data_IF_224173505401
#
_entry.id   IF_224173505401
#
_cell.length_a   1.000
_cell.length_b   1.000
_cell.length_c   1.000
_cell.angle_alpha   90.00
_cell.angle_beta   90.00
_cell.angle_gamma   90.00
#
_symmetry.space_group_name_H-M   'P 1'
#
loop_
_entity.id
_entity.type
_entity.pdbx_description
1 polymer ?
#
# COMPACT_ATOMS: atom_id res chain seq x y z
N UNK A 1 29.71 26.10 32.45
CA UNK A 1 28.57 27.16 32.56
C UNK A 1 28.94 27.92 31.20
N UNK A 2 28.29 27.86 30.43
CA UNK A 2 28.25 29.12 28.74
C UNK A 2 26.64 29.03 29.12
N UNK A 3 26.10 30.66 29.28
CA UNK A 3 24.77 31.29 29.10
C UNK A 3 24.56 32.14 27.94
N UNK A 4 23.53 31.23 27.20
CA UNK A 4 23.52 32.28 25.96
C UNK A 4 22.26 32.79 26.20
N UNK A 5 22.13 33.96 26.06
CA UNK A 5 21.50 35.63 26.32
C UNK A 5 20.40 35.41 24.82
N UNK A 6 19.09 35.15 25.02
CA UNK A 6 18.01 35.29 24.02
C UNK A 6 18.07 36.93 24.05
N UNK A 7 18.42 37.63 22.44
CA UNK A 7 18.30 38.31 22.14
C UNK A 7 16.64 38.89 21.78
N UNK A 8 15.85 39.54 21.87
CA UNK A 8 14.41 39.38 21.16
C UNK A 8 14.53 40.78 20.66
N UNK A 9 14.30 40.62 19.18
CA UNK A 9 14.53 41.61 18.32
C UNK A 9 13.50 42.36 18.68
N UNK A 10 13.03 43.51 18.86
CA UNK A 10 11.98 43.84 18.93
C UNK A 10 11.70 44.86 17.77
N UNK A 11 10.58 44.64 16.95
CA UNK A 11 10.55 44.88 15.23
C UNK A 11 10.12 46.53 15.26
N UNK A 12 10.42 47.35 15.46
CA UNK A 12 9.75 49.38 15.45
C UNK A 12 9.36 49.42 14.28
N UNK A 13 7.87 49.61 14.49
CA UNK A 13 6.47 49.99 14.17
C UNK A 13 6.82 50.36 12.76
N UNK A 14 7.96 51.38 12.70
CA UNK A 14 7.98 52.26 11.08
C UNK A 14 8.67 51.24 9.81
N UNK A 15 8.90 50.05 10.21
CA UNK A 15 9.42 48.77 9.21
C UNK A 15 8.31 48.05 9.08
N UNK A 16 7.20 48.18 9.61
CA UNK A 16 6.38 46.98 9.26
C UNK A 16 5.60 47.96 8.06
N UNK A 17 5.02 49.69 7.96
CA UNK A 17 4.49 49.91 7.36
C UNK A 17 5.62 49.97 5.66
N UNK A 18 6.81 49.86 5.35
CA UNK A 18 8.14 49.44 4.74
C UNK A 18 7.89 48.26 4.06
N UNK A 19 7.32 47.02 4.74
CA UNK A 19 6.98 46.29 4.21
C UNK A 19 5.96 45.89 3.59
N UNK A 20 4.76 46.45 4.01
CA UNK A 20 3.48 46.47 3.59
C UNK A 20 3.45 46.88 2.02
N UNK A 21 4.18 48.53 1.98
CA UNK A 21 4.42 49.25 0.83
C UNK A 21 4.64 48.99 -0.51
N UNK A 22 6.04 47.63 0.19
CA UNK A 22 6.61 46.42 -1.20
C UNK A 22 6.03 45.68 -1.34
N UNK A 23 4.90 45.03 -0.36
CA UNK A 23 4.03 44.27 -1.27
C UNK A 23 2.55 44.55 -1.85
N UNK A 24 1.96 46.02 -2.06
CA UNK A 24 1.38 46.42 -2.73
C UNK A 24 1.91 46.93 -3.78
N UNK A 25 3.03 46.87 -4.25
CA UNK A 25 3.66 47.31 -5.61
C UNK A 25 3.62 46.50 -6.46
N UNK A 26 3.69 44.96 -6.01
CA UNK A 26 3.59 43.55 -6.97
C UNK A 26 2.39 43.32 -8.14
N UNK A 27 1.37 43.33 -6.87
CA UNK A 27 0.01 43.56 -7.71
C UNK A 27 -0.59 43.64 -9.20
N UNK A 28 0.65 44.08 -10.27
CA UNK A 28 -0.35 44.24 -11.02
C UNK A 28 0.71 43.70 -12.04
N UNK A 29 0.14 41.97 -12.81
CA UNK A 29 0.71 41.25 -13.88
C UNK A 29 -0.39 40.54 -14.07
N UNK A 30 -0.89 40.75 -14.91
CA UNK A 30 -1.65 39.73 -16.22
C UNK A 30 -1.93 38.63 -15.50
N UNK A 31 -3.12 38.33 -15.14
CA UNK A 31 -4.34 37.47 -15.58
C UNK A 31 -3.94 36.65 -16.97
N UNK A 32 -3.35 35.99 -17.02
CA UNK A 32 -3.27 35.14 -18.35
C UNK A 32 -4.96 34.06 -18.42
N UNK A 33 -5.66 34.50 -18.93
CA UNK A 33 -7.37 33.43 -18.68
C UNK A 33 -6.47 31.61 -19.14
N UNK A 34 -6.31 30.82 -17.89
CA UNK A 34 -6.04 29.80 -18.05
C UNK A 34 -7.55 29.24 -18.37
N UNK A 35 -7.70 29.30 -20.25
CA UNK A 35 -8.32 28.09 -20.81
C UNK A 35 -8.95 27.19 -19.61
N UNK A 36 -10.08 27.00 -19.36
CA UNK A 36 -10.80 25.71 -18.50
C UNK A 36 -10.32 24.36 -19.23
N UNK A 37 -9.74 23.82 -18.24
CA UNK A 37 -9.68 22.62 -17.89
C UNK A 37 -11.27 22.22 -17.57
N UNK A 38 -11.81 21.05 -18.54
CA UNK A 38 -13.10 20.60 -18.11
C UNK A 38 -13.04 20.38 -16.85
N UNK A 39 -13.80 20.72 -16.05
CA UNK A 39 -14.49 20.46 -14.40
C UNK A 39 -14.32 19.02 -13.88
N UNK A 40 -13.23 18.81 -13.33
CA UNK A 40 -13.55 18.10 -12.08
C UNK A 40 -14.12 18.30 -11.23
N UNK A 41 -15.46 17.43 -10.38
CA UNK A 41 -16.17 18.14 -9.64
C UNK A 41 -15.16 16.82 -8.58
N UNK A 42 -14.84 17.47 -7.35
CA UNK A 42 -14.78 16.93 -6.67
C UNK A 42 -15.98 16.82 -5.17
N UNK A 43 -16.33 15.39 -5.35
CA UNK A 43 -17.93 15.63 -4.25
C UNK A 43 -17.67 15.11 -3.36
N UNK A 44 -17.64 15.62 -1.91
CA UNK A 44 -17.39 15.17 -0.60
C UNK A 44 -18.99 15.41 -0.28
N UNK A 45 -19.36 13.71 -0.49
CA UNK A 45 -20.97 13.33 -0.25
C UNK A 45 -21.46 13.67 1.29
N UNK A 46 -21.81 14.36 1.76
CA UNK A 46 -22.26 13.82 3.35
C UNK A 46 -23.28 13.47 3.43
N UNK A 47 -24.09 12.04 3.48
CA UNK A 47 -25.23 11.75 3.96
C UNK A 47 -25.63 11.85 4.87
N UNK A 48 -26.14 13.00 5.14
CA UNK A 48 -26.73 13.23 6.61
C UNK A 48 -28.15 13.00 6.09
N UNK A 49 -28.79 12.17 6.71
CA UNK A 49 -30.10 12.32 6.61
C UNK A 49 -30.71 11.44 6.75
N UNK A 50 -30.94 10.72 7.69
CA UNK A 50 -32.20 9.49 8.20
C UNK A 50 -31.73 9.67 9.73
N UNK A 51 -33.33 10.22 10.35
CA UNK A 51 -33.65 9.96 11.75
C UNK A 51 -33.07 8.73 12.96
N UNK A 52 -32.21 9.46 13.60
CA UNK A 52 -32.56 8.14 14.97
C UNK A 52 -33.77 7.34 15.47
N UNK A 53 -33.28 6.31 15.97
CA UNK A 53 -33.97 5.79 16.57
C UNK A 53 -32.63 4.41 17.43
N UNK A 54 -32.68 4.95 18.84
CA UNK A 54 -31.71 4.24 19.49
C UNK A 54 -32.62 3.45 19.63
N UNK A 55 -32.25 2.07 19.37
CA UNK A 55 -32.35 0.91 20.17
C UNK A 55 -30.76 -0.19 20.58
N UNK A 56 -30.38 -0.28 21.73
CA UNK A 56 -29.42 -0.80 22.10
C UNK A 56 -29.53 -2.07 22.14
N UNK A 57 -28.49 -2.77 20.23
CA UNK A 57 -28.58 -3.94 20.76
C UNK A 57 -27.20 -5.03 20.20
N UNK A 58 -27.29 -5.64 21.79
CA UNK A 58 -25.68 -6.56 21.17
C UNK A 58 -25.03 -6.99 20.11
N UNK A 59 -23.60 -6.56 19.77
CA UNK A 59 -23.68 -6.99 18.68
C UNK A 59 -22.79 -8.44 18.75
N UNK A 60 -23.67 -9.23 18.41
CA UNK A 60 -23.69 -10.28 17.92
C UNK A 60 -23.23 -10.38 16.54
N UNK A 61 -22.12 -11.13 15.90
CA UNK A 61 -21.37 -11.12 14.65
C UNK A 61 -22.48 -11.41 13.51
N UNK A 62 -23.46 -10.58 13.46
CA UNK A 62 -24.08 -10.61 11.71
C UNK A 62 -22.80 -9.68 10.70
N UNK A 63 -22.27 -10.33 10.13
CA UNK A 63 -21.54 -10.35 9.18
C UNK A 63 -21.65 -11.71 8.07
N UNK A 64 -22.06 -11.26 7.26
CA UNK A 64 -22.03 -12.09 5.68
C UNK A 64 -22.98 -12.43 5.09
N UNK A 65 -24.51 -12.26 5.89
CA UNK A 65 -25.80 -12.50 4.39
C UNK A 65 -25.77 -11.05 3.72
N UNK A 66 -25.60 -9.94 3.31
CA UNK A 66 -25.97 -8.94 2.75
C UNK A 66 -26.03 -9.16 1.30
N UNK A 67 -25.31 -10.31 1.20
CA UNK A 67 -26.11 -10.51 -0.80
C UNK A 67 -25.70 -11.99 -0.74
N UNK A 68 -27.39 -11.74 -1.01
CA UNK A 68 -27.71 -13.33 -0.85
C UNK A 68 -26.65 -14.22 -2.04
N UNK A 69 -26.53 -15.41 -1.58
CA UNK A 69 -25.30 -16.30 -2.24
C UNK A 69 -26.19 -16.98 -3.40
N UNK A 70 -26.81 -16.72 -3.78
CA UNK A 70 -27.82 -17.44 -5.00
C UNK A 70 -27.34 -17.01 -6.40
N UNK A 71 -26.41 -15.86 -6.03
CA UNK A 71 -26.11 -15.47 -7.79
C UNK A 71 -24.99 -15.29 -7.73
N UNK A 72 -23.39 -16.66 -7.84
CA UNK A 72 -22.64 -16.57 -7.92
C UNK A 72 -22.50 -16.14 -9.28
N UNK A 73 -21.60 -14.94 -9.92
CA UNK A 73 -21.75 -14.98 -11.49
C UNK A 73 -20.30 -15.84 -12.01
N UNK A 74 -20.46 -16.56 -12.66
CA UNK A 74 -19.76 -17.75 -13.11
C UNK A 74 -18.32 -17.05 -13.67
N UNK A 75 -17.24 -17.10 -13.22
CA UNK A 75 -15.86 -16.73 -13.74
C UNK A 75 -15.60 -16.16 -15.10
N UNK A 76 -15.21 -14.96 -15.19
CA UNK A 76 -15.10 -14.36 -16.79
C UNK A 76 -14.63 -15.16 -17.53
N UNK A 77 -14.92 -15.95 -18.46
CA UNK A 77 -14.48 -17.20 -19.55
C UNK A 77 -14.03 -15.41 -20.29
N UNK A 78 -12.81 -15.37 -20.33
CA UNK A 78 -11.95 -14.13 -21.35
C UNK A 78 -12.32 -12.92 -20.76
N UNK A 79 -11.18 -11.92 -20.61
CA UNK A 79 -11.48 -10.57 -20.42
C UNK A 79 -12.76 -9.85 -21.58
N UNK A 80 -13.61 -9.36 -20.96
CA UNK A 80 -14.65 -8.30 -22.05
C UNK A 80 -13.57 -7.37 -22.90
N UNK A 81 -13.54 -7.87 -23.90
CA UNK A 81 -12.38 -7.16 -25.16
C UNK A 81 -13.46 -6.16 -24.75
N UNK A 82 -13.17 -4.58 -24.66
CA UNK A 82 -13.97 -3.49 -25.02
C UNK A 82 -13.85 -3.14 -26.40
N UNK A 83 -13.82 -3.64 -27.37
CA UNK A 83 -14.23 -3.00 -28.91
C UNK A 83 -14.91 -2.05 -28.68
N UNK A 84 -14.61 -0.67 -29.24
CA UNK A 84 -15.64 0.57 -29.27
C UNK A 84 -15.77 1.21 -28.19
N UNK A 85 -15.05 1.97 -27.28
CA UNK A 85 -15.66 2.40 -25.92
C UNK A 85 -15.29 4.28 -26.84
N UNK A 86 -17.00 4.79 -26.09
CA UNK A 86 -17.18 5.87 -26.85
C UNK A 86 -15.65 6.68 -26.41
N UNK A 87 -14.91 7.18 -27.34
CA UNK A 87 -13.76 8.41 -26.94
C UNK A 87 -13.88 9.62 -25.64
N UNK A 88 -15.17 9.80 -26.05
CA UNK A 88 -16.01 10.81 -24.41
C UNK A 88 -16.40 10.58 -23.51
N UNK A 89 -16.73 9.07 -23.15
CA UNK A 89 -16.66 8.24 -22.14
C UNK A 89 -16.10 9.13 -21.08
N UNK A 90 -17.05 9.33 -20.03
CA UNK A 90 -16.14 9.74 -18.73
C UNK A 90 -16.09 8.41 -17.85
N UNK A 91 -14.95 8.40 -17.02
CA UNK A 91 -14.66 6.76 -16.45
C UNK A 91 -14.82 7.60 -15.08
N UNK A 92 -15.24 6.53 -14.20
CA UNK A 92 -15.61 6.89 -12.18
C UNK A 92 -14.52 6.59 -11.76
N UNK A 93 -13.78 6.76 -10.66
CA UNK A 93 -13.21 6.08 -9.48
C UNK A 93 -13.66 6.71 -8.25
N UNK A 94 -14.36 5.67 -7.59
CA UNK A 94 -14.78 5.81 -6.24
C UNK A 94 -13.31 5.89 -5.42
N UNK A 95 -12.97 6.73 -4.58
CA UNK A 95 -11.75 6.54 -3.57
C UNK A 95 -12.47 6.24 -2.10
N UNK A 96 -12.13 4.75 -1.18
CA UNK A 96 -13.14 4.69 0.14
C UNK A 96 -12.01 5.28 0.69
N UNK A 97 -12.42 6.17 2.20
CA UNK A 97 -11.49 6.95 3.08
C UNK A 97 -12.45 7.00 4.12
N UNK A 98 -11.59 6.88 5.33
CA UNK A 98 -12.49 6.86 6.97
C UNK A 98 -11.97 8.31 7.55
N UNK A 99 -12.50 9.54 6.90
CA UNK A 99 -12.16 10.70 7.01
C UNK A 99 -13.29 10.83 8.28
N UNK A 100 -14.41 10.58 8.61
CA UNK A 100 -15.07 10.74 9.70
C UNK A 100 -15.40 12.52 9.97
N UNK A 101 -16.23 12.67 8.83
CA UNK A 101 -16.23 13.89 8.88
C UNK A 101 -17.28 14.76 9.68
N UNK A 102 -18.38 13.31 10.15
CA UNK A 102 -19.36 13.80 11.08
C UNK A 102 -18.90 14.25 12.64
N UNK A 103 -17.65 13.81 12.98
CA UNK A 103 -16.66 13.82 13.67
C UNK A 103 -15.94 14.88 14.12
N UNK A 104 -15.51 16.12 12.73
CA UNK A 104 -15.02 17.29 12.99
C UNK A 104 -16.08 18.41 12.79
N UNK A 105 -15.80 19.04 13.93
CA UNK A 105 -16.63 20.16 14.66
C UNK A 105 -16.69 21.50 13.62
N UNK A 106 -17.53 21.32 13.04
CA UNK A 106 -17.93 22.60 11.84
C UNK A 106 -18.07 23.96 12.77
N UNK A 107 -17.02 24.81 12.94
CA UNK A 107 -16.95 26.15 13.84
C UNK A 107 -15.88 26.62 14.31
N UNK A 108 -15.75 27.62 14.28
CA UNK A 108 -14.50 28.97 14.05
C UNK A 108 -13.19 28.23 14.75
N UNK A 109 -12.61 27.72 13.97
CA UNK A 109 -11.02 26.93 14.36
C UNK A 109 -10.43 27.70 15.23
N UNK A 110 -10.33 28.52 15.47
CA UNK A 110 -9.86 29.65 16.71
C UNK A 110 -10.06 28.83 17.68
N UNK A 111 -8.45 28.18 18.21
CA UNK A 111 -8.04 28.29 19.81
C UNK A 111 -8.55 27.00 19.82
N UNK A 112 -9.03 25.39 19.38
CA UNK A 112 -9.49 24.29 20.26
C UNK A 112 -7.98 23.46 19.74
N UNK A 113 -6.90 23.65 20.43
CA UNK A 113 -5.78 23.20 19.89
C UNK A 113 -5.95 21.81 20.44
N UNK A 114 -7.30 20.95 21.57
CA UNK A 114 -7.61 20.04 22.12
C UNK A 114 -7.92 19.25 21.18
N UNK A 115 -8.42 19.13 19.78
CA UNK A 115 -9.20 18.13 18.80
C UNK A 115 -8.14 17.75 18.03
N UNK A 116 -7.65 16.82 18.34
CA UNK A 116 -6.88 15.85 17.43
C UNK A 116 -7.28 14.98 16.51
N UNK A 117 -7.43 14.75 15.26
CA UNK A 117 -7.81 13.95 14.39
C UNK A 117 -7.30 12.67 14.51
N UNK A 118 -8.20 11.84 14.37
CA UNK A 118 -7.90 10.31 15.17
C UNK A 118 -6.98 9.83 13.52
N UNK A 119 -6.43 9.14 13.76
CA UNK A 119 -4.93 8.84 13.27
C UNK A 119 -5.53 7.86 11.75
N UNK A 120 -7.02 7.66 11.95
CA UNK A 120 -7.37 7.03 10.69
C UNK A 120 -7.95 8.11 10.03
N UNK A 121 -8.09 9.27 10.36
CA UNK A 121 -8.94 10.76 9.59
C UNK A 121 -7.52 11.20 9.10
N UNK A 122 -6.63 11.36 9.41
CA UNK A 122 -4.94 11.59 9.11
C UNK A 122 -4.75 10.87 7.71
N UNK A 123 -4.27 9.20 8.32
CA UNK A 123 -4.27 8.88 7.14
C UNK A 123 -5.43 8.66 5.90
N UNK A 124 -6.23 8.55 5.97
CA UNK A 124 -7.48 9.49 4.73
C UNK A 124 -7.14 10.55 4.12
N UNK A 125 -6.65 11.63 5.12
CA UNK A 125 -6.25 12.99 4.41
C UNK A 125 -4.62 12.61 3.77
N UNK A 126 -4.06 12.22 4.17
CA UNK A 126 -2.42 11.64 3.44
C UNK A 126 -3.42 11.17 2.04
N UNK A 127 -3.71 10.53 1.90
CA UNK A 127 -4.07 9.53 0.96
C UNK A 127 -5.01 10.73 0.09
N UNK A 128 -5.68 11.30 0.63
CA UNK A 128 -6.74 11.91 -0.46
C UNK A 128 -5.56 13.09 -1.07
N UNK A 129 -4.91 13.53 -0.14
CA UNK A 129 -3.88 14.45 -1.25
C UNK A 129 -3.01 14.11 -1.96
N UNK A 130 -2.68 12.48 -1.78
CA UNK A 130 -2.05 12.24 -2.79
C UNK A 130 -2.62 11.81 -3.95
N UNK A 131 -3.68 11.71 -4.02
CA UNK A 131 -4.74 11.64 -5.51
C UNK A 131 -5.08 12.98 -5.71
N UNK A 132 -5.00 13.66 -4.70
CA UNK A 132 -4.98 15.12 -5.43
C UNK A 132 -3.47 15.83 -6.09
N UNK A 133 -3.10 15.28 -6.01
CA UNK A 133 -1.76 15.39 -6.21
C UNK A 133 -1.57 15.09 -7.62
N UNK A 134 -1.63 13.60 -7.66
CA UNK A 134 -1.88 12.71 -8.85
C UNK A 134 -2.45 13.29 -10.39
N UNK A 135 -3.87 13.90 -9.84
CA UNK A 135 -4.88 14.29 -10.53
C UNK A 135 -4.17 15.60 -11.02
N UNK A 136 -3.65 16.59 -10.58
CA UNK A 136 -3.06 17.89 -10.69
C UNK A 136 -1.57 17.75 -11.99
N UNK A 137 -0.96 16.52 -11.69
CA UNK A 137 0.21 15.96 -12.23
C UNK A 137 0.12 15.05 -13.55
N UNK A 138 -0.90 14.58 -13.80
CA UNK A 138 -1.45 13.67 -14.78
C UNK A 138 -2.31 14.93 -15.69
N UNK A 139 -1.47 15.52 -16.73
CA UNK A 139 -1.57 16.76 -17.48
C UNK A 139 -1.78 16.22 -19.07
N UNK A 140 -3.10 15.41 -19.17
CA UNK A 140 -3.38 14.86 -20.25
C UNK A 140 -5.30 15.32 -20.85
N UNK A 141 -4.95 15.87 -22.12
CA UNK A 141 -6.24 16.85 -22.61
C UNK A 141 -7.52 15.35 -22.79
N UNK A 142 -6.78 13.78 -22.79
CA UNK A 142 -7.74 12.88 -23.23
C UNK A 142 -8.21 12.16 -22.32
N UNK A 143 -7.58 12.52 -21.05
CA UNK A 143 -7.98 12.04 -19.43
C UNK A 143 -9.30 12.28 -18.91
N UNK A 144 -10.47 11.84 -19.52
CA UNK A 144 -11.89 12.13 -18.92
C UNK A 144 -12.24 11.41 -18.11
N UNK A 145 -12.01 11.87 -16.71
CA UNK A 145 -12.17 11.34 -15.18
C UNK A 145 -12.79 11.82 -14.44
N UNK A 146 -13.80 11.36 -13.51
CA UNK A 146 -14.25 12.08 -12.29
C UNK A 146 -13.53 11.15 -11.03
N UNK A 147 -13.43 11.82 -9.98
CA UNK A 147 -12.82 11.05 -8.96
C UNK A 147 -13.89 11.43 -7.32
N UNK A 148 -14.45 10.39 -6.68
CA UNK A 148 -15.41 10.72 -6.02
C UNK A 148 -15.00 10.01 -4.71
N UNK A 149 -15.05 11.22 -3.88
CA UNK A 149 -13.89 10.64 -2.28
C UNK A 149 -15.45 9.91 -1.36
N UNK A 150 -15.65 9.21 -0.92
CA UNK A 150 -16.83 8.55 0.39
C UNK A 150 -15.75 8.58 1.46
N UNK A 151 -16.59 9.28 2.45
CA UNK A 151 -16.31 8.95 4.04
C UNK A 151 -16.67 7.32 4.22
N UNK A 152 -15.99 6.19 4.18
CA UNK A 152 -16.70 5.09 4.93
C UNK A 152 -16.41 4.78 6.52
N UNK A 153 -16.33 5.84 7.04
CA UNK A 153 -16.13 5.93 8.64
C UNK A 153 -15.53 4.64 9.21
N UNK A 154 -14.99 3.52 8.67
CA UNK A 154 -14.58 2.35 8.79
C UNK A 154 -15.87 1.79 9.45
N UNK A 155 -16.75 1.88 8.76
CA UNK A 155 -18.09 1.08 8.40
C UNK A 155 -18.89 0.11 7.82
N UNK A 156 -18.69 -0.89 7.56
CA UNK A 156 -19.34 -2.12 6.89
C UNK A 156 -20.88 -1.65 6.46
N UNK A 157 -21.62 -1.32 6.87
CA UNK A 157 -22.91 -1.10 6.70
C UNK A 157 -22.96 0.10 5.45
N UNK A 158 -21.70 1.04 6.20
CA UNK A 158 -22.07 2.52 5.05
C UNK A 158 -21.74 2.00 3.99
N UNK A 159 -20.58 1.13 3.87
CA UNK A 159 -20.21 0.87 2.31
C UNK A 159 -21.31 0.73 1.59
N UNK A 160 -21.95 -1.01 2.29
CA UNK A 160 -23.00 -1.88 1.38
C UNK A 160 -24.15 -0.68 1.40
N UNK A 161 -24.26 0.12 1.84
CA UNK A 161 -25.89 0.76 1.60
C UNK A 161 -25.30 2.36 0.55
N UNK A 162 -24.33 2.44 0.74
CA UNK A 162 -23.83 3.19 -0.62
C UNK A 162 -23.81 3.15 -1.91
N UNK A 163 -23.65 1.96 -1.83
CA UNK A 163 -23.25 1.09 -3.29
C UNK A 163 -25.22 0.45 -3.93
N UNK A 164 -25.63 0.05 -2.60
CA UNK A 164 -26.82 -0.18 -3.37
C UNK A 164 -27.83 1.03 -3.60
N UNK A 165 -27.29 2.49 -2.67
CA UNK A 165 -28.48 3.30 -3.26
C UNK A 165 -27.74 3.89 -4.78
N UNK A 166 -26.83 3.49 -5.31
CA UNK A 166 -26.29 4.29 -6.83
C UNK A 166 -25.95 5.71 -6.29
N UNK A 167 -25.05 5.89 -5.61
CA UNK A 167 -25.10 7.88 -5.50
C UNK A 167 -24.19 7.95 -6.45
N UNK A 168 -22.72 7.14 -7.20
CA UNK A 168 -22.20 7.38 -8.01
C UNK A 168 -22.86 6.58 -9.37
N UNK A 169 -22.30 7.64 -10.89
CA UNK A 169 -22.66 7.25 -12.20
C UNK A 169 -21.75 6.37 -12.14
N UNK A 170 -22.10 5.30 -12.94
CA UNK A 170 -21.14 3.99 -13.84
C UNK A 170 -19.63 4.18 -13.12
N UNK A 171 -19.78 3.42 -12.00
CA UNK A 171 -18.06 3.44 -10.95
C UNK A 171 -17.50 2.34 -12.24
N UNK A 172 -16.26 2.76 -12.75
CA UNK A 172 -15.17 1.84 -12.88
C UNK A 172 -14.23 1.04 -12.73
N UNK A 173 -13.70 1.85 -11.45
CA UNK A 173 -12.74 1.57 -10.21
C UNK A 173 -13.06 1.61 -8.95
N UNK A 174 -12.48 0.66 -7.80
CA UNK A 174 -13.11 1.77 -6.38
C UNK A 174 -11.32 1.32 -6.00
N UNK A 175 -11.10 2.37 -5.27
CA UNK A 175 -9.50 2.67 -4.68
C UNK A 175 -9.89 2.75 -3.35
N UNK A 176 -9.31 1.66 -2.50
CA UNK A 176 -8.97 1.44 -1.41
C UNK A 176 -10.33 0.30 -1.11
N UNK A 177 -10.84 0.33 0.58
CA UNK A 177 -10.31 0.80 1.63
C UNK A 177 -8.85 1.01 2.09
N UNK A 178 -8.36 2.29 2.82
CA UNK A 178 -6.51 1.98 3.02
C UNK A 178 -6.48 1.37 4.77
N UNK A 179 -7.91 0.90 5.05
CA UNK A 179 -8.02 0.28 6.56
C UNK A 179 -8.35 -0.86 5.93
N UNK A 180 -7.56 -2.09 7.06
CA UNK A 180 -8.15 -3.89 6.84
C UNK A 180 -9.68 -3.92 7.65
N UNK A 181 -9.98 -2.80 8.11
CA UNK A 181 -11.45 -3.04 8.38
C UNK A 181 -12.37 -3.62 7.43
N UNK A 182 -12.53 -3.03 6.79
CA UNK A 182 -13.36 -2.78 5.52
C UNK A 182 -13.32 -3.67 4.53
N UNK A 183 -12.03 -4.04 4.16
CA UNK A 183 -11.37 -4.56 3.31
C UNK A 183 -12.15 -5.95 2.87
N UNK A 184 -13.08 -6.51 3.46
CA UNK A 184 -13.56 -7.85 3.57
C UNK A 184 -15.39 -7.53 2.82
N UNK A 185 -15.73 -6.23 3.38
CA UNK A 185 -16.85 -6.17 2.47
C UNK A 185 -16.50 -5.38 1.47
N UNK A 186 -15.40 -4.50 1.12
CA UNK A 186 -15.57 -3.69 -0.02
C UNK A 186 -14.97 -4.66 -0.76
N UNK A 187 -13.98 -5.60 -0.94
CA UNK A 187 -13.70 -7.09 -1.92
C UNK A 187 -14.62 -7.54 -2.43
N UNK A 188 -16.10 -8.17 -1.15
CA UNK A 188 -16.85 -8.87 -1.98
C UNK A 188 -18.29 -7.98 -2.92
N UNK A 189 -18.08 -6.27 -2.17
CA UNK A 189 -18.86 -5.64 -3.25
C UNK A 189 -18.21 -5.32 -4.44
N UNK A 190 -17.05 -5.47 -4.82
CA UNK A 190 -16.18 -4.99 -5.98
C UNK A 190 -16.81 -6.89 -6.81
N UNK A 191 -16.52 -7.74 -5.99
CA UNK A 191 -17.10 -9.15 -6.64
C UNK A 191 -18.25 -9.11 -7.36
N UNK A 192 -19.45 -8.82 -6.64
CA UNK A 192 -20.76 -8.57 -6.48
C UNK A 192 -21.25 -7.27 -7.76
N UNK A 193 -20.01 -6.31 -7.81
CA UNK A 193 -20.56 -5.43 -8.65
C UNK A 193 -19.95 -5.96 -10.17
N UNK A 194 -18.89 -6.27 -10.38
CA UNK A 194 -17.99 -6.57 -11.28
C UNK A 194 -16.93 -5.39 -11.82
N UNK A 195 -16.54 -4.89 -10.46
CA UNK A 195 -16.08 -3.58 -10.41
C UNK A 195 -14.86 -3.81 -9.96
N UNK A 196 -13.81 -3.07 -10.89
CA UNK A 196 -12.07 -3.61 -10.69
C UNK A 196 -11.80 -2.33 -9.20
N UNK A 197 -11.00 -3.66 -7.89
CA UNK A 197 -10.63 -2.44 -6.81
C UNK A 197 -9.05 -2.70 -6.78
N UNK A 198 -8.95 -1.72 -6.55
CA UNK A 198 -7.60 -1.94 -6.45
C UNK A 198 -6.93 -0.86 -4.35
N UNK A 199 -6.51 -2.12 -4.12
CA UNK A 199 -6.55 -1.42 -2.00
C UNK A 199 -4.66 -1.37 -1.79
N UNK A 200 -4.37 -0.56 -1.02
CA UNK A 200 -3.21 -0.56 -1.04
C UNK A 200 -2.80 -1.79 0.51
N UNK A 201 -4.29 -1.88 1.23
CA UNK A 201 -4.06 -2.67 2.01
C UNK A 201 -3.28 -4.36 2.21
N UNK A 202 -2.31 -4.20 3.56
CA UNK A 202 -0.94 -5.16 3.18
C UNK A 202 -1.77 -6.71 3.18
N UNK A 203 -2.48 -6.82 4.36
CA UNK A 203 -3.19 -8.36 4.41
C UNK A 203 -4.69 -8.60 3.99
N UNK A 204 -4.25 -9.81 2.48
CA UNK A 204 -5.12 -9.30 1.79
C UNK A 204 -5.49 -10.92 2.05
N UNK A 205 -4.96 -12.17 2.51
CA UNK A 205 -5.12 -13.61 2.69
C UNK A 205 -6.42 -13.92 2.51
N UNK A 206 -7.38 -13.40 3.39
CA UNK A 206 -8.83 -13.47 3.64
C UNK A 206 -9.60 -13.67 2.62
N UNK A 207 -9.07 -12.95 1.50
CA UNK A 207 -10.18 -12.66 0.11
C UNK A 207 -9.67 -13.73 -0.78
N UNK A 208 -10.74 -14.44 -1.33
CA UNK A 208 -10.73 -15.88 -1.90
C UNK A 208 -11.70 -15.59 -3.27
N UNK A 209 -11.57 -16.06 -4.09
CA UNK A 209 -12.36 -16.36 -5.61
C UNK A 209 -12.77 -14.90 -5.98
N UNK A 210 -12.18 -13.90 -5.89
CA UNK A 210 -12.51 -12.06 -6.25
C UNK A 210 -11.54 -11.78 -7.50
N UNK A 211 -11.52 -12.60 -8.62
CA UNK A 211 -10.86 -11.84 -9.86
C UNK A 211 -11.28 -10.16 -9.97
N UNK A 212 -11.90 -9.69 -9.17
CA UNK A 212 -11.98 -7.75 -9.38
C UNK A 212 -10.99 -7.27 -8.38
N UNK A 213 -10.26 -8.03 -7.48
CA UNK A 213 -9.72 -7.10 -6.58
C UNK A 213 -7.68 -7.56 -6.84
N UNK A 214 -7.92 -6.28 -6.66
CA UNK A 214 -5.76 -6.25 -6.99
C UNK A 214 -5.51 -5.61 -5.61
N UNK A 215 -4.26 -6.17 -5.05
CA UNK A 215 -3.69 -5.75 -3.81
C UNK A 215 -2.41 -4.91 -4.65
N UNK A 216 -2.36 -3.57 -3.96
CA UNK A 216 -1.08 -2.89 -5.18
C UNK A 216 0.42 -3.25 -4.14
N UNK A 217 -0.57 -3.89 -2.90
CA UNK A 217 1.10 -4.03 -1.97
C UNK A 217 0.78 -5.52 -1.94
N UNK A 218 2.37 -5.90 -2.31
CA UNK A 218 2.63 -7.07 -2.45
C UNK A 218 2.11 -8.04 -1.09
N UNK A 219 1.19 -9.24 -1.08
CA UNK A 219 1.73 -10.14 -0.01
C UNK A 219 2.73 -10.69 0.34
N UNK A 220 2.83 -11.13 1.49
CA UNK A 220 3.67 -12.03 2.15
C UNK A 220 4.13 -13.26 1.13
N UNK A 221 3.12 -13.79 0.57
CA UNK A 221 3.35 -15.49 -0.44
C UNK A 221 4.08 -14.21 -1.81
N UNK A 222 3.97 -13.87 -2.39
CA UNK A 222 4.64 -12.85 -3.23
C UNK A 222 5.77 -12.16 -2.90
N UNK A 223 6.04 -11.60 -1.77
CA UNK A 223 7.28 -11.18 -1.21
C UNK A 223 8.43 -12.53 -1.59
N UNK A 224 7.71 -13.49 -0.79
CA UNK A 224 8.96 -15.05 -0.77
C UNK A 224 8.68 -15.49 -1.86
N UNK A 225 7.87 -15.60 -2.57
CA UNK A 225 7.82 -16.24 -4.46
C UNK A 225 9.14 -15.15 -5.08
N UNK A 226 9.40 -13.93 -4.84
CA UNK A 226 10.33 -13.40 -5.67
C UNK A 226 11.67 -13.78 -5.08
N UNK A 227 11.64 -14.02 -3.77
CA UNK A 227 12.97 -14.49 -2.99
C UNK A 227 13.44 -15.81 -4.00
N UNK A 228 12.47 -16.69 -3.62
CA UNK A 228 12.42 -17.79 -4.18
C UNK A 228 13.28 -17.87 -5.94
N UNK A 229 12.15 -17.39 -6.23
CA UNK A 229 12.83 -16.95 -8.17
C UNK A 229 14.09 -16.56 -8.50
N UNK A 230 14.72 -15.26 -7.53
CA UNK A 230 15.89 -15.49 -7.53
C UNK A 230 17.05 -16.47 -7.11
N UNK A 231 16.50 -17.13 -6.31
CA UNK A 231 17.10 -18.19 -5.50
C UNK A 231 17.61 -19.12 -6.61
N UNK A 232 16.37 -19.53 -7.35
CA UNK A 232 16.28 -20.74 -8.50
C UNK A 232 17.20 -20.29 -9.16
N UNK A 233 17.28 -18.54 -9.90
CA UNK A 233 18.09 -18.20 -10.57
C UNK A 233 19.62 -18.36 -10.50
N UNK A 234 19.95 -18.27 -9.38
CA UNK A 234 21.34 -18.28 -8.85
C UNK A 234 21.93 -20.00 -9.00
N UNK A 235 20.95 -20.47 -9.47
CA UNK A 235 21.72 -22.16 -9.66
C UNK A 235 22.19 -22.63 -8.39
N UNK A 236 21.63 -22.36 -7.32
CA UNK A 236 22.46 -22.44 -6.17
C UNK A 236 22.11 -23.76 -5.76
N UNK A 237 23.52 -25.01 -5.66
CA UNK A 237 23.50 -26.03 -5.07
C UNK A 237 23.38 -25.61 -3.39
N UNK A 238 23.27 -25.06 -2.97
CA UNK A 238 23.14 -24.20 -1.50
C UNK A 238 22.11 -25.29 -0.82
N UNK A 239 22.22 -25.39 0.59
CA UNK A 239 21.27 -25.93 1.04
C UNK A 239 20.35 -24.77 1.56
N UNK A 240 19.13 -24.53 1.44
CA UNK A 240 18.17 -23.58 1.21
C UNK A 240 17.50 -23.38 2.86
N UNK A 241 17.64 -22.80 3.97
CA UNK A 241 17.19 -23.19 5.58
C UNK A 241 16.12 -21.79 5.35
N UNK A 242 15.04 -22.55 5.97
CA UNK A 242 13.86 -21.75 5.87
C UNK A 242 13.21 -21.79 7.34
N UNK A 243 13.39 -20.90 8.55
CA UNK A 243 12.90 -20.65 9.73
C UNK A 243 11.76 -19.95 9.84
N UNK A 244 10.97 -20.32 10.55
CA UNK A 244 9.32 -19.71 10.83
C UNK A 244 9.34 -19.74 12.01
N UNK A 245 8.52 -19.32 12.88
CA UNK A 245 7.79 -19.25 13.93
C UNK A 245 7.04 -20.55 14.16
N UNK A 246 6.95 -21.12 15.39
CA UNK A 246 6.34 -23.00 15.60
C UNK A 246 4.87 -22.53 16.17
N UNK A 247 5.21 -21.31 16.56
CA UNK A 247 3.63 -20.99 17.28
C UNK A 247 2.75 -20.46 16.65
N UNK A 248 2.41 -20.47 15.66
CA UNK A 248 2.03 -19.19 14.67
C UNK A 248 0.66 -20.16 13.86
N UNK A 249 -0.82 -19.47 14.02
CA UNK A 249 -1.87 -19.75 13.39
C UNK A 249 -1.91 -20.23 11.99
N UNK A 250 -0.34 -20.16 11.64
CA UNK A 250 0.05 -20.22 9.89
C UNK A 250 0.19 -21.61 9.43
N UNK A 251 -0.45 -22.62 10.23
CA UNK A 251 -0.01 -24.08 9.65
C UNK A 251 -0.05 -23.88 7.99
N UNK A 252 -1.29 -22.99 7.47
CA UNK A 252 -1.93 -22.57 6.41
C UNK A 252 -0.96 -22.27 5.77
N UNK A 253 -0.14 -21.04 5.90
CA UNK A 253 1.13 -20.23 5.10
C UNK A 253 2.27 -21.06 5.12
N UNK A 254 2.25 -21.94 5.93
CA UNK A 254 3.62 -23.02 5.81
C UNK A 254 3.60 -23.83 4.97
N UNK A 255 2.09 -24.60 5.05
CA UNK A 255 1.31 -25.28 4.16
C UNK A 255 2.02 -24.19 2.37
N UNK A 256 1.57 -23.65 2.28
CA UNK A 256 1.38 -23.08 1.08
C UNK A 256 2.92 -22.92 0.77
N UNK A 257 4.16 -22.20 1.68
CA UNK A 257 4.85 -22.10 0.99
C UNK A 257 5.97 -23.24 1.18
N UNK A 258 5.58 -24.26 1.53
CA UNK A 258 5.92 -25.52 1.45
C UNK A 258 5.86 -26.13 -0.01
N UNK A 259 4.47 -25.52 -0.73
CA UNK A 259 4.07 -25.87 -2.20
C UNK A 259 4.31 -24.88 -3.10
N UNK A 260 5.17 -23.92 -2.62
CA UNK A 260 5.35 -23.24 -3.45
C UNK A 260 7.11 -23.44 -3.78
N UNK A 261 7.69 -23.36 -2.50
CA UNK A 261 8.97 -24.37 -2.83
C UNK A 261 9.11 -25.74 -3.10
N UNK A 262 8.74 -26.52 -3.23
CA UNK A 262 8.71 -27.62 -3.78
C UNK A 262 8.02 -28.39 -5.01
N UNK A 263 6.51 -27.33 -5.39
CA UNK A 263 5.82 -27.82 -6.53
C UNK A 263 5.93 -26.96 -7.44
N UNK A 264 6.46 -25.97 -7.44
CA UNK A 264 6.32 -24.24 -7.92
C UNK A 264 7.84 -23.99 -8.25
N UNK A 265 8.31 -23.97 -7.87
CA UNK A 265 10.03 -23.53 -7.79
C UNK A 265 10.97 -24.84 -8.06
N UNK A 266 10.66 -26.21 -7.55
CA UNK A 266 11.17 -27.60 -7.00
C UNK A 266 12.51 -27.08 -6.35
N UNK A 267 12.57 -26.59 -5.51
CA UNK A 267 14.24 -26.50 -5.05
C UNK A 267 14.29 -27.50 -4.24
N UNK A 268 15.35 -28.53 -4.04
CA UNK A 268 16.24 -29.35 -3.88
C UNK A 268 16.80 -28.74 -2.32
N UNK A 269 16.92 -29.88 -1.57
CA UNK A 269 17.97 -29.41 -0.39
C UNK A 269 17.69 -28.32 0.25
N UNK A 270 16.21 -28.53 0.62
CA UNK A 270 15.72 -27.53 1.82
C UNK A 270 15.20 -28.28 3.21
N UNK A 271 15.92 -27.17 4.17
CA UNK A 271 15.44 -27.28 5.22
C UNK A 271 14.31 -26.75 6.18
N UNK A 272 13.40 -26.99 6.91
CA UNK A 272 12.52 -26.19 7.24
C UNK A 272 12.79 -26.48 8.93
N UNK A 273 12.63 -24.73 9.42
CA UNK A 273 13.22 -25.33 10.93
C UNK A 273 12.33 -24.32 11.98
N UNK A 274 11.61 -25.05 12.07
CA UNK A 274 10.69 -24.49 13.61
C UNK A 274 11.09 -23.57 14.44
N UNK A 275 11.43 -22.36 14.64
CA UNK A 275 11.56 -21.78 15.90
C UNK A 275 10.96 -20.66 16.52
N UNK A 276 10.72 -21.02 17.92
CA UNK A 276 10.18 -19.90 18.40
C UNK A 276 11.61 -18.75 18.73
N UNK A 277 10.72 -17.67 18.99
CA UNK A 277 11.54 -16.42 19.49
C UNK A 277 12.38 -16.57 20.56
N UNK A 278 11.88 -17.54 21.60
CA UNK A 278 12.49 -18.14 22.74
C UNK A 278 13.52 -19.17 22.78
N UNK A 279 13.32 -20.06 21.74
CA UNK A 279 14.02 -21.36 21.90
C UNK A 279 15.69 -20.73 21.36
N UNK A 280 16.13 -21.55 21.98
CA UNK A 280 17.75 -21.92 21.60
C UNK A 280 17.83 -22.48 19.70
N UNK A 281 18.59 -21.52 19.67
CA UNK A 281 18.64 -22.11 17.78
C UNK A 281 20.00 -23.04 17.37
N UNK A 282 20.73 -23.19 18.87
CA UNK A 282 21.78 -23.83 18.50
C UNK A 282 21.69 -25.46 18.33
N UNK A 283 21.18 -25.55 18.90
CA UNK A 283 20.31 -27.26 18.45
C UNK A 283 19.60 -26.84 17.13
N UNK A 284 19.22 -25.89 16.47
CA UNK A 284 18.37 -26.24 15.35
C UNK A 284 18.77 -25.75 14.58
N UNK A 285 20.12 -25.45 14.37
CA UNK A 285 20.84 -24.90 13.22
C UNK A 285 22.59 -26.15 13.19
N UNK A 286 21.80 -27.32 12.66
CA UNK A 286 23.13 -28.38 12.66
C UNK A 286 24.27 -27.60 11.88
N UNK A 287 25.42 -27.50 12.92
CA UNK A 287 26.62 -27.31 11.99
C UNK A 287 27.12 -27.97 11.33
N UNK A 288 26.60 -28.34 9.61
CA UNK A 288 27.47 -29.10 9.28
C UNK A 288 28.50 -28.09 8.22
N UNK A 289 29.59 -28.57 8.36
CA UNK A 289 30.72 -28.07 7.75
C UNK A 289 30.95 -26.19 7.71
N UNK A 290 32.11 -25.78 8.11
CA UNK A 290 31.91 -24.42 8.17
C UNK A 290 32.59 -24.12 7.27
N UNK A 291 32.53 -24.65 6.02
CA UNK A 291 33.15 -23.97 4.79
C UNK A 291 32.57 -23.47 3.71
N UNK A 292 30.87 -23.96 3.80
CA UNK A 292 29.99 -23.56 2.73
C UNK A 292 29.33 -22.26 3.06
N UNK A 293 29.21 -21.68 2.21
CA UNK A 293 28.10 -20.65 2.22
C UNK A 293 26.50 -20.92 2.83
N UNK A 294 26.06 -20.37 3.51
CA UNK A 294 24.63 -20.90 3.41
C UNK A 294 23.35 -20.06 2.96
N UNK A 295 21.92 -20.64 2.75
CA UNK A 295 20.98 -19.39 2.54
C UNK A 295 19.38 -19.61 3.47
N UNK A 296 19.84 -18.67 4.25
CA UNK A 296 18.28 -18.74 5.27
C UNK A 296 17.12 -17.36 4.48
N UNK A 297 16.13 -18.53 4.79
CA UNK A 297 14.94 -17.54 4.91
C UNK A 297 14.10 -17.08 5.83
N UNK A 298 14.20 -16.01 6.59
CA UNK A 298 13.23 -16.25 7.80
C UNK A 298 11.75 -15.48 7.30
N UNK A 299 10.75 -16.62 7.72
CA UNK A 299 9.86 -16.47 6.99
C UNK A 299 8.73 -15.95 8.04
N UNK A 300 8.35 -14.59 8.21
CA UNK A 300 7.37 -14.04 8.87
C UNK A 300 7.51 -12.32 8.33
N UNK A 301 6.05 -11.73 8.89
CA UNK A 301 5.61 -10.56 8.16
C UNK A 301 6.27 -9.65 10.19
N UNK A 302 6.43 -10.51 11.44
CA UNK A 302 6.75 -9.86 12.25
C UNK A 302 8.01 -9.35 12.95
N UNK A 303 8.37 -8.11 12.69
CA UNK A 303 9.85 -7.33 13.02
C UNK A 303 10.57 -7.83 14.09
N UNK A 304 9.78 -7.82 15.33
CA UNK A 304 10.39 -8.36 16.48
C UNK A 304 11.13 -9.77 16.24
N UNK A 305 9.81 -10.69 15.79
CA UNK A 305 10.40 -11.65 15.18
C UNK A 305 11.74 -12.26 14.49
N UNK A 306 11.86 -10.66 13.46
CA UNK A 306 12.56 -11.73 12.63
C UNK A 306 13.95 -10.81 13.27
N UNK A 307 14.04 -9.76 13.72
CA UNK A 307 15.17 -9.23 14.51
C UNK A 307 15.78 -9.90 15.78
N UNK A 308 15.51 -11.11 16.42
CA UNK A 308 15.51 -12.21 17.69
C UNK A 308 15.89 -13.60 16.75
N UNK A 309 15.42 -13.45 15.71
CA UNK A 309 16.39 -15.02 15.22
C UNK A 309 17.51 -14.56 14.96
N UNK A 310 17.68 -13.43 13.81
CA UNK A 310 19.01 -12.43 13.44
C UNK A 310 20.19 -12.72 14.20
N UNK A 311 19.16 -11.87 15.93
CA UNK A 311 20.25 -11.60 17.16
C UNK A 311 20.79 -13.23 17.35
N UNK A 312 19.94 -14.32 17.03
CA UNK A 312 20.72 -15.53 17.24
C UNK A 312 21.21 -16.32 16.32
N UNK A 313 21.07 -16.02 15.16
CA UNK A 313 22.45 -16.57 13.75
C UNK A 313 23.85 -15.81 14.32
N UNK A 314 23.61 -14.41 14.56
CA UNK A 314 25.13 -14.04 14.66
C UNK A 314 26.02 -14.83 15.66
N UNK A 315 25.53 -15.21 16.00
CA UNK A 315 27.01 -16.00 17.27
C UNK A 315 27.53 -17.34 16.31
N UNK A 316 26.73 -17.39 15.16
CA UNK A 316 27.09 -19.00 14.58
C UNK A 316 28.18 -18.36 13.75
N UNK A 317 29.46 -19.32 13.68
CA UNK A 317 30.53 -18.66 12.87
C UNK A 317 30.34 -18.84 11.27
N UNK A 318 29.35 -19.46 10.80
CA UNK A 318 29.07 -19.69 9.20
C UNK A 318 28.56 -18.36 8.59
N UNK A 319 28.95 -18.24 7.52
CA UNK A 319 28.20 -17.18 6.54
C UNK A 319 27.17 -16.93 6.16
N UNK A 320 26.08 -16.33 6.06
CA UNK A 320 24.76 -16.39 5.56
C UNK A 320 24.44 -14.90 4.99
N UNK A 321 23.55 -15.63 3.61
CA UNK A 321 22.80 -14.91 3.08
C UNK A 321 21.45 -14.97 3.34
N UNK A 322 20.99 -14.46 4.22
CA UNK A 322 20.01 -14.13 4.77
C UNK A 322 18.62 -13.36 4.25
N UNK A 323 17.64 -14.15 3.79
CA UNK A 323 16.54 -13.14 3.16
C UNK A 323 15.43 -12.88 3.98
N UNK A 324 14.25 -11.75 4.20
CA UNK A 324 13.49 -11.50 5.06
C UNK A 324 12.68 -10.63 3.88
N UNK A 325 11.24 -10.72 4.74
CA UNK A 325 10.27 -9.72 4.52
C UNK A 325 10.46 -8.26 4.45
N UNK A 326 9.32 -7.62 3.78
CA UNK A 326 9.42 -6.17 4.04
C UNK A 326 9.46 -5.47 5.37
N UNK A 327 9.24 -6.34 6.15
CA UNK A 327 8.79 -5.77 8.18
C UNK A 327 10.30 -5.68 8.31
N UNK A 328 11.41 -5.68 7.79
CA UNK A 328 12.52 -4.86 8.19
C UNK A 328 12.60 -3.57 7.64
N UNK A 329 12.18 -3.59 6.47
CA UNK A 329 13.07 -2.29 5.68
C UNK A 329 13.35 -0.69 6.29
N UNK A 330 12.19 -0.66 7.25
CA UNK A 330 11.79 0.34 8.18
C UNK A 330 12.41 0.29 9.71
N UNK A 331 13.21 -1.03 10.01
CA UNK A 331 13.29 -1.15 11.30
C UNK A 331 14.40 -0.11 11.74
N UNK A 332 14.16 0.37 13.29
CA UNK A 332 15.20 0.79 14.01
C UNK A 332 16.38 -0.44 14.72
N UNK A 333 17.37 0.24 15.39
CA UNK A 333 18.55 -0.48 16.16
C UNK A 333 18.97 -1.81 15.42
N UNK A 334 18.80 -1.92 13.97
CA UNK A 334 19.87 -2.95 13.22
C UNK A 334 21.84 -2.65 13.37
N UNK A 335 21.81 -1.95 13.31
CA UNK A 335 23.02 -1.36 13.71
C UNK A 335 23.88 -2.25 15.07
N UNK A 336 22.69 -2.43 15.82
CA UNK A 336 22.89 -2.24 17.53
C UNK A 336 23.03 -4.31 17.70
N UNK A 337 22.56 -4.84 16.33
CA UNK A 337 22.94 -6.26 16.16
C UNK A 337 24.29 -6.47 15.80
N UNK A 338 24.93 -5.40 14.67
CA UNK A 338 26.53 -5.80 14.55
C UNK A 338 26.78 -7.29 13.70
N UNK A 339 25.67 -7.30 12.47
CA UNK A 339 25.64 -8.34 11.68
C UNK A 339 26.79 -8.40 10.76
N UNK A 340 27.49 -9.80 10.71
CA UNK A 340 28.43 -10.33 9.67
C UNK A 340 27.82 -10.78 8.60
N UNK A 341 27.00 -11.42 8.68
CA UNK A 341 26.06 -11.39 7.72
C UNK A 341 25.32 -10.98 6.70
N UNK A 342 25.38 -11.47 5.31
CA UNK A 342 24.72 -10.27 4.33
C UNK A 342 23.15 -11.08 4.21
N UNK A 343 22.20 -9.81 4.93
CA UNK A 343 20.70 -9.74 5.18
C UNK A 343 20.17 -8.76 4.40
N UNK A 344 19.50 -9.13 3.08
CA UNK A 344 18.23 -8.84 2.46
C UNK A 344 17.04 -8.84 2.40
N UNK A 345 16.34 -7.68 2.60
CA UNK A 345 14.63 -7.42 2.55
C UNK A 345 14.33 -7.33 1.04
N UNK A 346 13.57 -7.78 1.20
CA UNK A 346 12.64 -7.62 -0.28
C UNK A 346 11.31 -6.83 0.05
N UNK A 347 11.07 -5.16 -1.08
CA UNK A 347 9.92 -4.21 -0.52
C UNK A 347 9.77 -3.76 -1.44
N UNK A 348 8.57 -3.78 -1.99
CA UNK A 348 7.77 -2.81 -2.87
C UNK A 348 7.91 -1.51 -3.46
N UNK A 349 8.65 -0.60 -2.29
CA UNK A 349 8.56 0.69 -2.91
C UNK A 349 10.16 1.07 -2.91
N UNK A 350 10.57 1.66 -3.70
CA UNK A 350 11.77 2.60 -4.00
C UNK A 350 11.76 3.85 -3.42
N UNK A 351 12.32 4.23 -2.26
CA UNK A 351 12.25 5.77 -1.65
C UNK A 351 13.72 6.05 -2.17
N UNK A 352 14.53 5.57 -3.34
CA UNK A 352 15.29 6.59 -3.66
C UNK A 352 15.23 7.30 -4.87
N UNK A 353 14.16 6.73 -5.56
CA UNK A 353 13.90 7.03 -7.16
C UNK A 353 13.77 8.55 -7.02
N UNK A 354 14.69 8.72 -8.42
CA UNK A 354 14.34 10.62 -8.30
C UNK A 354 12.82 11.32 -8.40
N UNK A 355 11.63 10.91 -8.43
CA UNK A 355 10.69 11.20 -8.65
C UNK A 355 10.01 11.54 -7.70
N UNK A 356 10.66 10.43 -6.10
CA UNK A 356 9.95 10.04 -4.82
C UNK A 356 10.91 11.91 -4.46
N UNK A 357 12.01 12.72 -4.79
CA UNK A 357 12.50 14.24 -4.13
C UNK A 357 11.47 14.83 -4.68
N UNK A 358 11.60 14.73 -5.85
CA UNK A 358 10.08 16.03 -7.08
C UNK A 358 8.69 15.95 -6.21
N UNK A 359 8.32 14.82 -5.92
CA UNK A 359 6.89 14.77 -5.42
C UNK A 359 6.83 15.65 -4.23
N UNK A 360 7.79 14.66 -3.24
CA UNK A 360 7.95 15.45 -2.16
C UNK A 360 8.20 16.99 -2.43
N UNK A 361 9.19 17.74 -2.69
CA UNK A 361 9.37 19.30 -2.64
C UNK A 361 7.67 19.74 -3.32
N UNK A 362 7.04 18.73 -4.29
CA UNK A 362 5.84 20.02 -4.72
C UNK A 362 5.06 19.40 -3.79
N UNK A 363 4.92 18.32 -2.96
CA UNK A 363 3.83 18.15 -1.90
C UNK A 363 4.04 19.18 -0.96
N UNK A 364 5.46 19.22 -0.42
CA UNK A 364 5.64 20.03 0.59
C UNK A 364 5.35 21.54 0.36
N UNK A 365 5.90 22.29 -0.63
CA UNK A 365 5.32 23.40 -1.36
C UNK A 365 3.73 23.37 -1.46
N UNK A 366 3.16 22.56 -1.80
CA UNK A 366 1.44 22.54 -1.56
C UNK A 366 0.97 22.92 -0.78
N UNK A 367 1.64 21.90 0.27
CA UNK A 367 0.04 21.29 1.34
C UNK A 367 1.22 21.06 2.74
N UNK A 368 2.36 21.74 2.61
CA UNK A 368 2.94 22.93 4.25
C UNK A 368 3.49 21.46 5.15
N UNK A 369 3.04 20.69 4.01
CA UNK A 369 3.69 19.49 5.31
C UNK A 369 4.49 18.29 4.71
N UNK A 370 5.18 17.12 4.82
CA UNK A 370 5.63 16.45 4.62
C UNK A 370 4.99 15.18 3.99
N UNK A 371 5.31 14.93 3.03
CA UNK A 371 4.32 13.51 2.68
C UNK A 371 4.91 12.50 3.40
N UNK A 372 3.80 11.50 3.53
CA UNK A 372 3.91 10.34 4.39
C UNK A 372 3.73 9.01 2.89
N UNK A 373 3.84 7.69 3.39
CA UNK A 373 3.69 6.76 2.88
C UNK A 373 2.50 6.63 1.71
N UNK A 374 1.17 6.38 2.93
CA UNK A 374 0.02 6.75 2.03
C UNK A 374 0.02 7.77 0.93
N UNK A 375 0.69 9.47 1.08
CA UNK A 375 0.49 9.96 -0.10
C UNK A 375 1.05 9.84 -1.22
N UNK A 376 2.22 9.09 -1.13
CA UNK A 376 2.75 8.28 -2.25
C UNK A 376 2.23 6.93 -2.76
N UNK A 377 1.84 6.36 -2.20
CA UNK A 377 0.44 5.16 -2.10
C UNK A 377 -0.51 5.61 -3.18
N UNK A 378 -1.01 6.46 -3.24
CA UNK A 378 -1.92 7.37 -3.35
C UNK A 378 -2.03 7.67 -4.69
N UNK A 379 -1.27 8.50 -4.98
CA UNK A 379 -0.10 8.84 -6.02
C UNK A 379 0.09 8.13 -7.10
N UNK A 380 0.96 7.40 -6.98
CA UNK A 380 1.42 6.02 -7.44
C UNK A 380 -0.29 5.29 -8.11
N UNK A 381 -1.00 4.58 -7.38
CA UNK A 381 -2.05 3.87 -7.63
C UNK A 381 -3.18 5.10 -8.82
N UNK A 382 -3.33 6.06 -8.26
CA UNK A 382 -3.63 6.98 -9.54
C UNK A 382 -3.46 7.42 -10.60
N UNK A 383 -2.14 7.59 -10.91
CA UNK A 383 -0.40 7.51 -12.09
C UNK A 383 -1.27 6.38 -12.70
N UNK A 384 -1.12 5.48 -12.36
CA UNK A 384 -1.31 3.87 -12.71
C UNK A 384 -2.94 3.84 -13.37
N UNK A 385 -3.80 4.66 -12.49
CA UNK A 385 -5.17 4.14 -13.20
C UNK A 385 -5.83 4.85 -14.39
N UNK A 386 -4.58 6.01 -14.39
CA UNK A 386 -5.11 7.34 -15.24
C UNK A 386 -4.43 6.70 -16.41
N UNK A 387 -2.84 6.09 -16.83
CA UNK A 387 -2.58 5.96 -17.57
C UNK A 387 -3.06 4.54 -18.19
N UNK A 388 -4.05 3.94 -17.46
CA UNK A 388 -4.72 2.66 -17.93
C UNK A 388 -5.86 3.36 -18.58
N UNK A 389 -6.93 4.07 -18.00
CA UNK A 389 -7.71 4.90 -18.74
C UNK A 389 -7.58 5.37 -19.89
N UNK A 390 -6.22 6.29 -20.36
CA UNK A 390 -6.07 7.17 -21.02
C UNK A 390 -5.74 5.90 -22.30
N UNK A 391 -4.95 5.13 -21.98
CA UNK A 391 -4.66 4.28 -23.03
C UNK A 391 -5.73 2.87 -23.54
N UNK A 392 -6.92 3.12 -22.69
CA UNK A 392 -8.13 2.04 -23.08
C UNK A 392 -7.98 0.59 -22.71
N UNK A 393 -7.36 1.00 -21.86
CA UNK A 393 -7.00 -0.68 -21.02
C UNK A 393 -7.49 -0.90 -19.07
N UNK A 394 -7.57 -2.31 -19.06
CA UNK A 394 -8.07 -2.51 -17.71
C UNK A 394 -7.16 -2.66 -16.94
N UNK A 395 -7.43 -3.12 -15.85
CA UNK A 395 -6.05 -3.87 -14.85
C UNK A 395 -5.61 -5.38 -15.30
N UNK A 396 -6.67 -5.97 -15.87
CA UNK A 396 -6.62 -7.43 -16.19
C UNK A 396 -5.93 -7.25 -17.78
N UNK A 397 -6.06 -6.28 -18.93
CA UNK A 397 -5.15 -6.50 -20.06
C UNK A 397 -3.62 -6.05 -19.51
N UNK A 398 -2.84 -5.79 -18.62
CA UNK A 398 -1.59 -5.94 -18.12
C UNK A 398 -0.97 -6.75 -16.89
N UNK A 399 -1.94 -8.11 -16.88
CA UNK A 399 -0.90 -8.97 -16.43
C UNK A 399 0.05 -9.51 -16.38
N UNK A 400 0.85 -10.05 -15.58
CA UNK A 400 2.32 -10.01 -15.69
C UNK A 400 3.33 -8.91 -16.33
N UNK A 401 2.76 -7.99 -16.60
CA UNK A 401 3.52 -6.79 -17.31
C UNK A 401 4.11 -5.85 -16.28
N UNK A 402 5.20 -5.01 -15.85
CA UNK A 402 5.62 -4.14 -15.51
C UNK A 402 5.17 -3.02 -16.11
N UNK A 403 4.53 -2.13 -14.98
CA UNK A 403 3.77 -0.85 -15.28
C UNK A 403 4.81 -0.47 -15.88
N UNK A 404 4.60 0.63 -17.00
CA UNK A 404 5.32 1.46 -17.46
C UNK A 404 5.70 2.80 -17.40
N UNK A 405 4.61 3.41 -16.10
CA UNK A 405 4.15 4.75 -16.21
C UNK A 405 5.79 5.28 -15.27
N UNK A 406 6.71 5.92 -16.37
CA UNK A 406 7.85 7.01 -15.59
C UNK A 406 7.45 7.90 -14.83
N UNK A 407 6.27 8.08 -14.41
CA UNK A 407 5.97 9.10 -13.60
C UNK A 407 5.63 8.61 -11.71
N UNK A 408 5.32 7.59 -12.10
CA UNK A 408 5.28 6.46 -10.54
C UNK A 408 6.81 7.79 -9.52
N UNK A 409 6.51 7.12 -8.07
CA UNK A 409 7.41 7.81 -7.37
C UNK A 409 8.08 6.39 -6.52
N UNK A 410 7.42 5.78 -6.21
CA UNK A 410 7.85 4.71 -5.55
C UNK A 410 7.56 3.39 -6.22
N UNK A 411 6.30 3.24 -7.03
CA UNK A 411 6.21 1.55 -6.86
C UNK A 411 5.45 1.11 -8.42
N UNK A 412 6.54 0.46 -8.62
CA UNK A 412 5.81 -0.12 -10.24
C UNK A 412 4.62 -1.35 -9.99
N UNK A 413 3.45 -1.35 -10.65
CA UNK A 413 2.83 -2.66 -10.61
C UNK A 413 2.80 -3.37 -11.42
N UNK A 414 3.01 -4.86 -11.34
CA UNK A 414 3.27 -5.70 -11.98
C UNK A 414 2.34 -7.35 -11.08
N UNK A 415 0.99 -7.05 -11.55
CA UNK A 415 -0.43 -7.81 -11.08
C UNK A 415 -0.18 -9.27 -11.98
N UNK A 416 0.43 -10.38 -10.92
CA UNK A 416 0.08 -11.65 -11.10
C UNK A 416 -1.13 -12.35 -9.90
N UNK A 417 -2.49 -13.43 -10.94
CA UNK A 417 -3.13 -14.37 -10.04
C UNK A 417 -2.54 -14.55 -8.88
N UNK A 418 -3.05 -14.42 -7.70
CA UNK A 418 -3.18 -15.76 -6.65
C UNK A 418 -3.61 -16.58 -6.74
N UNK A 419 -3.29 -18.46 -7.17
CA UNK A 419 -4.22 -19.25 -7.59
C UNK A 419 -4.62 -20.05 -6.28
N UNK A 420 -5.81 -20.38 -6.15
CA UNK A 420 -5.93 -21.30 -4.85
C UNK A 420 -5.70 -23.02 -5.58
N UNK A 421 -6.21 -23.65 -4.58
CA UNK A 421 -5.91 -25.04 -4.88
C UNK A 421 -6.96 -25.92 -5.95
N UNK A 422 -7.76 -25.32 -6.32
CA UNK A 422 -9.05 -25.52 -7.50
C UNK A 422 -8.51 -24.85 -8.56
N UNK A 423 -7.57 -24.14 -8.80
CA UNK A 423 -7.43 -23.40 -10.31
C UNK A 423 -8.26 -22.26 -10.22
N UNK A 424 -8.65 -22.04 -9.64
CA UNK A 424 -9.53 -20.73 -9.28
C UNK A 424 -8.55 -19.02 -8.70
N UNK A 425 -8.92 -18.12 -8.91
CA UNK A 425 -8.37 -17.13 -9.19
C UNK A 425 -8.59 -16.06 -8.04
N UNK A 426 -8.33 -16.27 -6.61
CA UNK A 426 -8.28 -15.93 -5.33
C UNK A 426 -8.37 -14.10 -5.47
N UNK A 427 -7.37 -13.48 -5.86
CA UNK A 427 -7.08 -12.03 -6.37
C UNK A 427 -5.30 -12.07 -7.26
N UNK A 428 -5.56 -10.78 -7.65
CA UNK A 428 -4.64 -10.18 -8.08
C UNK A 428 -3.39 -9.78 -7.17
N UNK A 429 -2.37 -9.69 -7.34
CA UNK A 429 -1.06 -9.50 -6.53
C UNK A 429 -0.33 -8.27 -6.82
N UNK A 430 -0.03 -7.26 -6.39
CA UNK A 430 1.58 -6.67 -7.23
C UNK A 430 2.73 -7.51 -6.67
N UNK A 431 3.60 -8.00 -7.73
CA UNK A 431 4.47 -9.08 -7.24
C UNK A 431 5.55 -8.59 -7.90
N UNK A 432 5.75 -6.67 -8.20
CA UNK A 432 7.17 -6.41 -7.89
C UNK A 432 7.81 -5.95 -7.06
N UNK A 433 9.20 -6.07 -6.69
CA UNK A 433 9.79 -6.45 -5.44
C UNK A 433 11.14 -4.99 -6.09
N UNK A 434 11.70 -4.15 -5.07
CA UNK A 434 13.15 -4.67 -4.96
C UNK A 434 13.81 -4.97 -3.82
N UNK A 435 14.83 -5.44 -4.31
CA UNK A 435 16.14 -5.94 -2.89
C UNK A 435 16.60 -4.65 -2.51
N UNK A 436 16.82 -5.09 -1.00
CA UNK A 436 17.52 -4.32 -0.52
C UNK A 436 18.61 -4.88 0.42
N UNK A 437 19.58 -4.68 0.48
CA UNK A 437 21.02 -5.29 1.61
C UNK A 437 21.26 -4.48 2.75
N UNK A 438 20.87 -4.68 3.89
CA UNK A 438 21.62 -3.93 4.97
C UNK A 438 23.04 -3.53 4.76
N UNK A 439 23.17 -2.63 5.19
CA UNK A 439 24.95 -2.04 5.20
C UNK A 439 24.65 -0.92 6.43
N UNK A 440 26.00 -0.98 7.20
CA UNK A 440 25.64 -0.21 8.79
C UNK A 440 24.83 0.09 9.10
N UNK A 441 23.40 -0.56 9.26
CA UNK A 441 22.87 -0.91 10.37
C UNK A 441 21.00 0.16 9.24
N UNK A 442 21.56 0.20 7.82
CA UNK A 442 20.77 0.58 7.00
C UNK A 442 20.17 -0.13 6.26
N UNK A 443 18.93 0.18 5.24
CA UNK A 443 18.50 -1.11 3.66
C UNK A 443 18.94 -0.08 2.80
N UNK A 444 20.16 -0.57 2.01
CA UNK A 444 20.40 0.18 0.69
C UNK A 444 19.69 -0.35 -0.38
N UNK A 445 19.68 -0.14 -1.71
CA UNK A 445 19.27 -0.81 -2.93
C UNK A 445 20.33 -1.35 -3.57
N UNK A 446 19.84 -2.81 -4.08
CA UNK A 446 21.14 -3.30 -4.48
C UNK A 446 20.33 -4.06 -6.18
N UNK A 447 18.90 -3.80 -6.21
CA UNK A 447 18.42 -3.92 -7.39
C UNK A 447 17.53 -2.83 -7.93
N UNK A 448 17.83 -1.80 -8.28
CA UNK A 448 17.17 -0.92 -8.89
C UNK A 448 15.83 -0.97 -10.29
#
# INVERSE_FOLDING_TARGET
MISVQNRQLLLNGNNFFLFLLIFCGFSSCAAKKITSAKNVEVVAINTNGISKKEDSVKTKAVAIDIFDAETTPKTPSNPIKIANEDPTRIHNIVVLLPFFLDQIPLGNYVDDSTKVLSADSKNAMDFYLGCQLARQNYNSPDLNVNVYFMDDKNDSLKIANSFKSKPFPNVDYIVGPISGKNLKIASSLAKYTQINMISPVVNSMFIKDNPYYFNANASLKSQYSFILEQLQKQNNSKTLEIIYDGLDSTAENISNLKYIVNDVYKLSNVKYISLRATDDISKSLVIADTLSERVAIIYSSKEPYVKSILAKIKPIKNHFSIYTSSCLKNSKGLADLKLTDDVFCVYPYNTSNANNAKFAVKFEALYQKKPTDLCFQAYDIMMHLFSLIENKQHLQDNLYSVSSNSNNTQTKFQFKPIINKNGEIDFYDNTFMYQYKLSSGSFVLTNP
#
